data_IF_021764434054
#
_entry.id   IF_021764434054
#
_cell.length_a   1.000
_cell.length_b   1.000
_cell.length_c   1.000
_cell.angle_alpha   90.00
_cell.angle_beta   90.00
_cell.angle_gamma   90.00
#
_symmetry.space_group_name_H-M   'P 1'
#
loop_
_entity.id
_entity.type
_entity.pdbx_description
1 polymer ?
#
# COMPACT_ATOMS: atom_id res chain seq x y z
N UNK A 1 -44.77 -9.33 -19.91
CA UNK A 1 -44.14 -8.75 -20.64
C UNK A 1 -43.01 -9.74 -19.82
N UNK A 2 -41.59 -9.24 -21.18
CA UNK A 2 -40.34 -10.14 -20.54
C UNK A 2 -40.12 -9.56 -19.07
N UNK A 3 -39.54 -10.47 -18.35
CA UNK A 3 -38.98 -9.92 -17.22
C UNK A 3 -37.42 -9.55 -17.33
N UNK A 4 -36.90 -8.46 -16.39
CA UNK A 4 -35.40 -7.97 -17.23
C UNK A 4 -34.84 -8.64 -16.28
N UNK A 5 -33.61 -9.06 -16.01
CA UNK A 5 -32.10 -9.44 -15.56
C UNK A 5 -30.95 -8.46 -16.10
N UNK A 6 -30.33 -8.74 -15.13
CA UNK A 6 -28.68 -7.99 -15.33
C UNK A 6 -28.39 -9.44 -16.34
N UNK A 7 -27.37 -9.14 -17.53
CA UNK A 7 -26.40 -9.94 -18.43
C UNK A 7 -26.31 -11.03 -17.08
N UNK A 8 -26.11 -12.03 -16.96
CA UNK A 8 -25.04 -13.11 -16.20
C UNK A 8 -23.86 -12.97 -16.75
N UNK A 9 -23.27 -11.88 -17.94
CA UNK A 9 -21.96 -11.50 -17.77
C UNK A 9 -21.21 -10.47 -16.74
N UNK A 10 -22.72 -9.84 -16.58
CA UNK A 10 -22.20 -8.22 -15.65
C UNK A 10 -22.39 -8.82 -14.40
N UNK A 11 -21.27 -7.59 -13.79
CA UNK A 11 -20.77 -8.07 -12.03
C UNK A 11 -21.16 -6.27 -11.80
N UNK A 12 -21.87 -6.21 -10.74
CA UNK A 12 -21.58 -4.69 -10.21
C UNK A 12 -21.42 -4.17 -8.94
N UNK A 13 -20.31 -3.62 -8.20
CA UNK A 13 -19.59 -2.82 -7.15
C UNK A 13 -19.90 -2.11 -6.65
N UNK A 14 -20.46 -1.65 -5.53
CA UNK A 14 -20.77 -0.13 -4.74
C UNK A 14 -19.52 0.85 -5.33
N UNK A 15 -19.98 1.82 -5.25
CA UNK A 15 -19.40 3.56 -5.96
C UNK A 15 -19.70 4.43 -4.91
N UNK A 16 -19.18 5.78 -4.72
CA UNK A 16 -19.36 6.65 -3.88
C UNK A 16 -20.72 7.18 -4.46
N UNK A 17 -21.42 7.27 -5.52
CA UNK A 17 -22.90 7.57 -6.18
C UNK A 17 -23.54 6.39 -6.63
N UNK A 18 -23.12 5.30 -6.80
CA UNK A 18 -24.10 3.89 -7.14
C UNK A 18 -23.51 3.00 -7.69
N UNK A 19 -23.16 2.55 -8.37
CA UNK A 19 -22.21 1.27 -9.03
C UNK A 19 -21.55 1.25 -10.11
N UNK A 20 -20.07 1.23 -10.11
CA UNK A 20 -19.01 -0.21 -10.81
C UNK A 20 -20.04 -1.25 -11.72
N UNK A 21 -20.33 -1.09 -12.97
CA UNK A 21 -20.70 -2.34 -13.81
C UNK A 21 -19.29 -2.56 -14.51
N UNK A 22 -19.30 -4.07 -14.35
CA UNK A 22 -18.48 -4.55 -15.23
C UNK A 22 -18.75 -6.10 -16.07
N UNK A 23 -18.61 -5.94 -17.17
CA UNK A 23 -19.27 -6.82 -18.23
C UNK A 23 -18.37 -7.60 -18.41
N UNK A 24 -18.03 -9.00 -17.82
CA UNK A 24 -16.86 -10.45 -17.86
C UNK A 24 -17.04 -10.50 -19.83
N UNK A 25 -18.02 -10.45 -20.51
CA UNK A 25 -18.23 -11.29 -22.01
C UNK A 25 -17.72 -10.12 -22.93
N UNK A 26 -18.47 -8.57 -22.53
CA UNK A 26 -17.73 -7.57 -23.65
C UNK A 26 -16.25 -6.90 -23.21
N UNK A 27 -16.19 -6.76 -21.80
CA UNK A 27 -14.70 -6.57 -21.54
C UNK A 27 -15.11 -5.10 -20.71
N UNK A 28 -16.35 -4.13 -20.87
CA UNK A 28 -16.77 -3.24 -21.13
C UNK A 28 -16.67 -3.01 -19.11
N UNK A 29 -16.21 -1.81 -18.80
CA UNK A 29 -16.35 -1.29 -17.27
C UNK A 29 -17.55 0.10 -17.63
N UNK A 30 -18.78 0.39 -16.87
CA UNK A 30 -19.72 1.62 -16.78
C UNK A 30 -19.53 1.91 -15.02
N UNK A 31 -19.74 2.89 -15.56
CA UNK A 31 -20.18 4.10 -13.78
C UNK A 31 -21.65 4.03 -14.02
N UNK A 32 -22.73 3.49 -13.02
CA UNK A 32 -23.99 3.50 -12.60
C UNK A 32 -24.23 5.06 -12.12
N UNK A 33 -24.76 5.99 -12.37
CA UNK A 33 -25.46 6.96 -11.43
C UNK A 33 -26.44 6.36 -10.51
N UNK A 34 -27.12 6.96 -8.96
CA UNK A 34 -28.07 6.81 -8.35
C UNK A 34 -29.13 6.51 -9.16
N UNK A 35 -29.91 6.32 -9.60
CA UNK A 35 -30.91 6.15 -10.58
C UNK A 35 -30.79 4.98 -11.47
N UNK A 36 -29.51 5.12 -12.15
CA UNK A 36 -29.44 3.57 -13.31
C UNK A 36 -28.87 2.22 -12.07
N UNK A 37 -28.60 3.06 -11.02
CA UNK A 37 -27.88 1.62 -10.34
C UNK A 37 -29.02 1.02 -9.34
N UNK A 38 -30.07 1.71 -9.18
CA UNK A 38 -31.95 1.36 -8.56
C UNK A 38 -32.30 0.82 -9.47
N UNK A 39 -32.43 1.42 -10.92
CA UNK A 39 -33.00 0.40 -11.86
C UNK A 39 -32.54 -0.60 -12.18
N UNK A 40 -30.57 -0.65 -12.01
CA UNK A 40 -30.00 -2.50 -12.04
C UNK A 40 -30.49 -3.23 -11.17
N UNK A 41 -30.91 -2.97 -10.17
CA UNK A 41 -31.27 -3.52 -8.55
C UNK A 41 -32.69 -3.79 -9.27
N UNK A 42 -33.95 -3.15 -9.49
CA UNK A 42 -35.15 -3.81 -9.47
C UNK A 42 -35.31 -4.72 -10.79
N UNK A 43 -34.25 -4.98 -12.08
CA UNK A 43 -33.87 -5.86 -12.98
C UNK A 43 -32.92 -7.16 -12.02
N UNK A 44 -34.26 -7.92 -11.15
CA UNK A 44 -33.82 -8.93 -10.64
C UNK A 44 -33.99 -10.38 -10.94
N UNK A 45 -34.79 -10.14 -12.40
CA UNK A 45 -35.40 -11.38 -13.07
C UNK A 45 -36.92 -11.61 -12.90
N UNK A 46 -37.49 -10.77 -12.09
CA UNK A 46 -39.25 -10.50 -11.05
C UNK A 46 -39.79 -9.67 -11.75
N UNK A 47 -39.58 -8.66 -12.06
CA UNK A 47 -40.50 -7.42 -12.65
C UNK A 47 -39.60 -7.35 -14.05
N UNK A 48 -40.50 -6.73 -14.88
CA UNK A 48 -41.00 -6.08 -16.79
C UNK A 48 -40.75 -4.65 -16.55
N UNK A 49 -40.24 -4.11 -17.75
CA UNK A 49 -40.02 -2.64 -17.75
C UNK A 49 -40.94 -1.61 -17.39
N UNK A 50 -42.15 -2.55 -17.56
CA UNK A 50 -43.40 -1.45 -16.81
C UNK A 50 -43.85 -1.23 -15.32
N UNK A 51 -43.52 -2.79 -14.92
CA UNK A 51 -43.12 -2.24 -13.14
C UNK A 51 -42.10 -1.84 -12.77
N UNK A 52 -41.23 -1.92 -13.37
CA UNK A 52 -39.98 -0.93 -12.87
C UNK A 52 -39.99 0.31 -12.78
N UNK A 53 -40.44 0.79 -13.89
CA UNK A 53 -41.03 1.81 -14.08
C UNK A 53 -41.79 2.89 -12.93
N UNK A 54 -43.02 1.99 -12.89
CA UNK A 54 -44.03 2.79 -11.63
C UNK A 54 -43.24 2.42 -10.29
N UNK A 55 -42.01 1.12 -10.34
CA UNK A 55 -41.17 1.62 -8.85
C UNK A 55 -40.75 2.36 -8.55
N UNK A 56 -40.00 2.73 -9.89
CA UNK A 56 -38.98 3.96 -9.38
C UNK A 56 -39.72 5.28 -9.63
N UNK A 57 -41.20 6.00 -10.00
CA UNK A 57 -42.29 6.62 -10.35
C UNK A 57 -42.29 7.50 -9.21
N UNK A 58 -42.04 7.16 -7.92
CA UNK A 58 -42.49 7.85 -6.73
C UNK A 58 -40.98 8.49 -6.01
N UNK A 59 -39.77 7.99 -6.37
CA UNK A 59 -38.52 8.41 -6.34
C UNK A 59 -37.84 9.46 -7.25
N UNK A 60 -38.35 9.13 -8.71
CA UNK A 60 -37.37 10.17 -9.50
C UNK A 60 -38.48 10.92 -10.14
N UNK A 61 -39.99 11.08 -10.06
CA UNK A 61 -40.99 11.59 -10.71
C UNK A 61 -41.18 11.48 -11.58
N UNK A 62 -41.70 12.30 -12.83
CA UNK A 62 -42.25 12.01 -13.90
C UNK A 62 -41.46 12.28 -15.12
N UNK A 63 -40.50 13.27 -14.75
CA UNK A 63 -38.92 13.14 -15.46
C UNK A 63 -37.80 11.91 -15.41
N UNK A 64 -38.06 11.26 -14.05
CA UNK A 64 -37.36 10.33 -13.87
C UNK A 64 -38.12 9.09 -14.68
N UNK A 65 -39.16 8.69 -14.87
CA UNK A 65 -39.93 7.51 -15.34
C UNK A 65 -39.86 7.59 -17.13
N UNK A 66 -39.37 8.47 -17.65
CA UNK A 66 -38.76 8.78 -19.38
C UNK A 66 -37.39 8.59 -19.27
N UNK A 67 -36.50 8.97 -18.55
CA UNK A 67 -35.10 8.70 -18.33
C UNK A 67 -34.75 7.03 -17.97
N UNK A 68 -36.12 6.40 -16.98
CA UNK A 68 -35.89 4.96 -16.71
C UNK A 68 -36.08 3.99 -18.14
N UNK A 69 -37.26 4.31 -18.97
CA UNK A 69 -37.55 3.99 -20.17
C UNK A 69 -36.39 3.66 -20.83
N UNK A 70 -35.61 5.13 -21.03
CA UNK A 70 -34.81 5.29 -21.95
C UNK A 70 -33.63 4.64 -21.41
N UNK A 71 -32.91 4.64 -20.32
CA UNK A 71 -31.92 3.66 -19.65
C UNK A 71 -31.94 2.23 -20.10
N UNK A 72 -33.57 1.67 -19.72
CA UNK A 72 -33.62 0.25 -19.47
C UNK A 72 -33.47 -0.17 -21.07
N UNK A 73 -33.30 0.81 -22.14
CA UNK A 73 -33.75 -0.01 -23.72
C UNK A 73 -32.09 0.27 -23.76
N UNK A 74 -31.67 1.70 -23.71
CA UNK A 74 -29.97 1.54 -23.77
C UNK A 74 -29.36 -0.04 -23.15
N UNK A 75 -29.80 -0.06 -22.12
CA UNK A 75 -29.09 -1.26 -20.87
C UNK A 75 -29.50 -2.75 -21.54
N UNK A 76 -30.37 -2.80 -22.32
CA UNK A 76 -30.80 -4.22 -23.50
C UNK A 76 -30.13 -4.04 -24.48
N UNK A 77 -29.87 -2.83 -25.64
CA UNK A 77 -29.40 -3.25 -26.68
C UNK A 77 -27.32 -3.06 -26.07
N UNK A 78 -27.15 -2.61 -25.35
CA UNK A 78 -25.63 -3.07 -24.60
C UNK A 78 -25.42 -4.33 -24.49
N UNK A 79 -26.67 -5.17 -24.03
CA UNK A 79 -26.12 -6.11 -23.26
C UNK A 79 -26.04 -6.17 -21.70
N UNK A 80 -25.98 -5.04 -21.37
CA UNK A 80 -26.13 -5.03 -19.81
C UNK A 80 -27.40 -5.92 -19.10
N UNK A 81 -28.78 -5.43 -19.78
CA UNK A 81 -29.88 -6.26 -19.25
C UNK A 81 -30.40 -7.77 -20.11
N UNK A 82 -30.83 -8.29 -19.91
CA UNK A 82 -31.28 -9.15 -20.68
C UNK A 82 -32.90 -9.51 -20.46
N UNK A 83 -33.64 -9.66 -21.70
CA UNK A 83 -35.10 -10.43 -21.31
C UNK A 83 -34.77 -11.95 -20.79
N UNK A 84 -36.27 -11.89 -19.34
CA UNK A 84 -35.56 -13.80 -18.73
C UNK A 84 -36.72 -14.04 -19.17
N UNK A 85 -37.15 -15.06 -19.72
CA UNK A 85 -38.09 -15.81 -19.91
C UNK A 85 -38.11 -17.33 -19.19
N UNK A 86 -38.74 -16.82 -17.85
CA UNK A 86 -39.13 -18.00 -16.83
C UNK A 86 -38.66 -18.64 -15.90
N UNK A 87 -39.01 -19.74 -15.21
CA UNK A 87 -38.04 -19.50 -13.76
C UNK A 87 -37.10 -20.80 -13.88
N UNK A 88 -36.95 -21.08 -15.02
CA UNK A 88 -35.34 -21.98 -15.10
C UNK A 88 -34.14 -20.63 -15.42
N UNK A 89 -34.67 -19.59 -16.50
CA UNK A 89 -33.49 -18.57 -16.54
C UNK A 89 -33.12 -17.97 -15.43
N UNK A 90 -34.12 -17.54 -14.19
CA UNK A 90 -33.40 -16.66 -13.13
C UNK A 90 -32.83 -17.95 -12.09
N UNK A 91 -32.47 -19.12 -12.24
CA UNK A 91 -32.04 -19.65 -11.97
C UNK A 91 -30.63 -20.75 -12.95
N UNK A 92 -30.48 -20.31 -13.76
CA UNK A 92 -29.20 -20.44 -15.18
C UNK A 92 -28.34 -18.89 -15.14
N UNK A 93 -28.82 -17.96 -14.16
CA UNK A 93 -27.77 -17.19 -13.75
C UNK A 93 -26.46 -17.75 -12.71
N UNK A 94 -25.52 -18.40 -13.48
CA UNK A 94 -24.42 -18.58 -13.21
C UNK A 94 -23.76 -17.20 -12.17
N UNK A 95 -23.98 -17.37 -10.58
CA UNK A 95 -23.00 -16.89 -9.68
C UNK A 95 -22.03 -16.91 -10.90
N UNK A 96 -20.65 -15.84 -11.26
CA UNK A 96 -19.74 -16.10 -11.79
C UNK A 96 -18.92 -17.17 -10.14
N UNK A 97 -18.79 -18.47 -10.47
CA UNK A 97 -18.36 -19.06 -9.50
C UNK A 97 -16.93 -17.77 -8.94
N UNK A 98 -17.34 -17.83 -7.31
CA UNK A 98 -15.99 -16.86 -6.69
C UNK A 98 -14.76 -16.93 -7.02
N UNK A 99 -14.03 -18.50 -7.21
CA UNK A 99 -12.81 -18.53 -7.35
C UNK A 99 -12.56 -18.24 -9.60
N UNK A 100 -13.60 -17.95 -10.48
CA UNK A 100 -13.56 -17.77 -11.38
C UNK A 100 -13.04 -16.72 -11.43
N UNK A 101 -14.08 -15.34 -10.77
CA UNK A 101 -14.13 -14.41 -10.59
C UNK A 101 -12.72 -13.48 -9.74
N UNK A 102 -12.83 -14.60 -8.73
CA UNK A 102 -10.52 -14.19 -8.47
C UNK A 102 -10.08 -14.11 -9.45
N UNK A 103 -9.94 -15.70 -10.17
CA UNK A 103 -8.93 -15.97 -11.17
C UNK A 103 -9.37 -14.62 -12.24
N UNK A 104 -10.45 -14.27 -12.79
CA UNK A 104 -10.52 -13.39 -13.17
C UNK A 104 -9.61 -11.71 -12.85
N UNK A 105 -10.23 -11.46 -11.68
CA UNK A 105 -9.55 -10.15 -11.39
C UNK A 105 -8.17 -10.49 -10.74
N UNK A 106 -7.08 -11.09 -10.94
CA UNK A 106 -5.98 -11.57 -10.69
C UNK A 106 -5.55 -11.21 -12.25
N UNK A 107 -6.08 -11.67 -13.17
CA UNK A 107 -5.52 -11.64 -14.54
C UNK A 107 -5.72 -9.72 -15.14
N UNK A 108 -7.19 -9.56 -14.61
CA UNK A 108 -7.42 -7.93 -14.72
C UNK A 108 -6.46 -6.89 -14.10
N UNK A 109 -6.01 -7.56 -12.87
CA UNK A 109 -4.75 -6.54 -11.96
C UNK A 109 -3.84 -6.68 -12.66
N UNK A 110 -2.86 -7.53 -13.21
CA UNK A 110 -1.64 -8.03 -13.86
C UNK A 110 -1.71 -7.42 -15.50
N UNK A 111 -3.04 -7.19 -15.49
CA UNK A 111 -2.82 -6.41 -17.34
C UNK A 111 -3.43 -5.04 -16.28
N UNK A 112 -3.00 -4.40 -15.66
CA UNK A 112 -3.38 -2.87 -15.24
C UNK A 112 -4.60 -2.45 -15.24
N UNK A 113 -5.62 -3.31 -15.52
CA UNK A 113 -7.14 -3.16 -15.40
C UNK A 113 -7.55 -3.01 -13.83
N UNK A 114 -7.56 -2.12 -13.06
CA UNK A 114 -7.56 -2.55 -11.42
C UNK A 114 -8.88 -2.19 -11.07
N UNK A 115 -9.94 -1.07 -12.10
CA UNK A 115 -10.81 -1.10 -11.20
C UNK A 115 -11.93 -2.20 -11.57
N UNK A 116 -11.85 -2.90 -12.84
CA UNK A 116 -12.60 -4.41 -13.28
C UNK A 116 -12.14 -5.08 -12.21
N UNK A 117 -10.84 -5.11 -12.22
CA UNK A 117 -10.43 -6.53 -10.83
C UNK A 117 -10.83 -6.02 -10.01
N UNK A 118 -11.41 -4.62 -9.15
CA UNK A 118 -11.85 -4.75 -7.97
C UNK A 118 -13.09 -5.12 -7.98
N UNK A 119 -14.11 -5.24 -9.20
CA UNK A 119 -15.51 -5.34 -9.28
C UNK A 119 -15.49 -6.87 -9.46
N UNK A 120 -14.38 -7.55 -9.70
CA UNK A 120 -14.91 -8.89 -9.74
C UNK A 120 -14.52 -9.40 -8.26
N UNK A 121 -13.52 -8.84 -8.06
CA UNK A 121 -13.16 -9.20 -6.35
C UNK A 121 -13.97 -9.19 -5.66
N UNK A 122 -14.77 -7.80 -6.06
CA UNK A 122 -16.01 -7.51 -4.71
C UNK A 122 -17.37 -8.76 -4.66
N UNK A 123 -17.22 -9.30 -5.59
CA UNK A 123 -18.16 -10.36 -5.78
C UNK A 123 -17.96 -12.03 -5.48
N UNK A 124 -16.34 -11.92 -5.52
CA UNK A 124 -15.96 -13.42 -5.18
C UNK A 124 -15.95 -13.16 -3.47
N UNK A 125 -15.54 -12.14 -2.73
CA UNK A 125 -15.51 -12.03 -1.54
C UNK A 125 -16.65 -11.92 -1.32
N UNK A 126 -17.88 -11.39 -1.56
CA UNK A 126 -19.27 -11.44 -0.94
C UNK A 126 -20.01 -12.62 -1.43
N UNK A 127 -19.32 -13.96 -2.27
CA UNK A 127 -20.25 -14.67 -2.30
C UNK A 127 -19.72 -16.06 -1.58
N UNK A 128 -18.48 -15.61 -0.87
CA UNK A 128 -17.45 -16.99 -0.39
C UNK A 128 -17.37 -15.71 1.26
N UNK A 129 -17.71 -15.57 1.47
CA UNK A 129 -17.52 -14.53 3.19
C UNK A 129 -16.35 -15.42 3.97
N UNK A 130 -16.45 -17.06 3.98
CA UNK A 130 -15.85 -17.95 4.63
C UNK A 130 -14.49 -17.56 4.15
N UNK A 131 -13.64 -16.90 2.93
CA UNK A 131 -12.15 -17.24 2.28
C UNK A 131 -11.99 -16.14 2.90
N UNK A 132 -11.00 -16.32 3.67
CA UNK A 132 -10.08 -15.13 3.72
C UNK A 132 -9.30 -14.43 2.53
N UNK A 133 -8.77 -14.81 1.23
CA UNK A 133 -7.89 -14.54 0.80
C UNK A 133 -8.79 -13.30 -0.12
N UNK A 134 -10.01 -13.94 -0.61
CA UNK A 134 -10.97 -13.11 -1.29
C UNK A 134 -10.99 -11.44 -0.72
N UNK A 135 -11.18 -11.54 1.00
CA UNK A 135 -10.98 -10.51 1.42
C UNK A 135 -9.92 -9.55 1.83
N UNK A 136 -8.48 -10.44 1.68
CA UNK A 136 -7.57 -9.97 1.43
C UNK A 136 -7.37 -9.64 0.42
N UNK A 137 -7.32 -9.69 -0.98
CA UNK A 137 -7.71 -9.41 -1.88
C UNK A 137 -8.38 -8.46 -2.78
N UNK A 138 -9.33 -8.05 -2.08
CA UNK A 138 -10.47 -7.08 -2.02
C UNK A 138 -10.58 -5.77 -1.26
N UNK A 139 -9.40 -6.13 -0.06
CA UNK A 139 -8.63 -4.65 0.48
C UNK A 139 -7.68 -4.14 0.08
N UNK A 140 -6.65 -5.37 -0.83
CA UNK A 140 -5.84 -4.61 -1.70
C UNK A 140 -6.27 -3.76 -2.83
N UNK A 141 -7.02 -3.92 -3.25
CA UNK A 141 -7.72 -3.72 -4.81
C UNK A 141 -8.70 -2.62 -4.72
N UNK A 142 -9.19 -2.53 -3.21
CA UNK A 142 -9.68 -1.46 -2.35
C UNK A 142 -9.17 -0.06 -2.49
N UNK A 143 -7.84 -0.73 -1.89
CA UNK A 143 -7.07 0.76 -1.34
C UNK A 143 -6.53 0.94 -2.64
N UNK A 144 -5.86 -0.08 -3.86
CA UNK A 144 -5.39 0.68 -5.28
C UNK A 144 -6.34 1.60 -5.78
N UNK A 145 -7.68 1.50 -5.62
CA UNK A 145 -8.73 2.13 -6.66
C UNK A 145 -9.16 3.48 -5.25
N UNK A 146 -8.31 4.22 -4.21
CA UNK A 146 -8.71 4.81 -3.48
C UNK A 146 -10.29 4.71 -2.58
N UNK A 147 -10.70 3.57 -2.63
CA UNK A 147 -12.06 2.96 -1.49
C UNK A 147 -11.62 2.73 -0.88
N UNK A 148 -11.06 3.69 0.28
CA UNK A 148 -10.46 3.73 2.06
C UNK A 148 -11.45 2.79 2.44
N UNK A 149 -12.98 3.23 2.48
CA UNK A 149 -14.13 2.51 3.49
C UNK A 149 -13.99 1.01 3.18
N UNK A 150 -13.89 0.85 2.21
CA UNK A 150 -14.22 -0.54 1.49
C UNK A 150 -12.66 -1.42 1.85
N UNK A 151 -12.04 -0.73 1.58
CA UNK A 151 -10.63 -1.34 2.25
C UNK A 151 -10.19 -1.67 3.81
N UNK A 152 -11.09 -0.58 4.64
CA UNK A 152 -10.93 -1.10 6.53
C UNK A 152 -11.66 -2.63 5.92
N UNK A 153 -12.99 -1.72 5.35
CA UNK A 153 -14.47 -3.47 5.89
C UNK A 153 -13.78 -4.23 5.33
N UNK A 154 -12.90 -4.86 4.02
CA UNK A 154 -12.51 -5.86 3.60
C UNK A 154 -11.40 -6.35 4.66
N UNK A 155 -10.51 -5.78 4.84
CA UNK A 155 -9.23 -6.32 5.95
C UNK A 155 -9.87 -6.16 7.67
N UNK A 156 -10.98 -5.99 7.53
CA UNK A 156 -11.96 -6.18 9.13
C UNK A 156 -12.23 -7.85 8.68
N UNK A 157 -12.66 -7.92 7.93
CA UNK A 157 -13.13 -9.04 7.84
C UNK A 157 -12.18 -10.34 7.29
N UNK A 158 -11.32 -10.26 6.75
CA UNK A 158 -10.00 -10.85 6.78
C UNK A 158 -9.60 -11.09 8.06
N UNK A 159 -9.26 -9.86 8.92
CA UNK A 159 -8.42 -10.32 10.28
C UNK A 159 -9.33 -11.15 11.45
N UNK A 160 -11.03 -11.21 11.14
CA UNK A 160 -11.59 -11.56 11.79
C UNK A 160 -11.42 -13.20 11.12
N UNK A 161 -11.26 -13.98 10.31
CA UNK A 161 -10.48 -15.34 9.55
C UNK A 161 -9.07 -15.49 9.61
N UNK A 162 -8.27 -14.30 9.98
CA UNK A 162 -6.99 -14.72 10.34
C UNK A 162 -6.66 -13.35 11.14
N UNK A 163 -6.42 -13.94 12.71
CA UNK A 163 -6.21 -12.63 13.53
C UNK A 163 -4.69 -11.82 13.67
N UNK A 164 -4.17 -13.06 13.34
CA UNK A 164 -2.69 -13.56 13.55
C UNK A 164 -1.71 -12.45 12.57
N UNK A 165 -2.37 -11.92 11.33
CA UNK A 165 -1.76 -11.22 10.55
C UNK A 165 -1.42 -9.49 10.76
N UNK A 166 -0.10 -9.55 11.43
CA UNK A 166 0.18 -8.23 12.62
C UNK A 166 0.49 -6.76 10.95
N UNK A 167 0.28 -7.52 9.90
CA UNK A 167 0.82 -6.34 8.46
C UNK A 167 -0.83 -5.88 8.47
N UNK A 168 -1.98 -6.73 8.31
CA UNK A 168 -2.79 -6.44 7.87
C UNK A 168 -3.54 -5.41 9.23
N UNK A 169 -3.30 -6.08 10.40
CA UNK A 169 -3.47 -4.95 12.01
C UNK A 169 -2.83 -4.13 12.05
N UNK A 170 -1.70 -4.04 11.42
CA UNK A 170 -1.07 -2.59 11.66
C UNK A 170 -1.78 -1.13 10.28
N UNK A 171 -1.69 -2.24 8.95
CA UNK A 171 -2.79 -1.36 8.42
C UNK A 171 -4.35 -0.88 8.82
N UNK A 172 -4.88 -1.85 9.51
CA UNK A 172 -6.09 -1.29 9.81
C UNK A 172 -5.88 0.19 11.08
N UNK A 173 -5.28 0.05 11.93
CA UNK A 173 -4.57 1.50 12.54
C UNK A 173 -5.03 2.45 12.19
N UNK A 174 -4.50 2.93 10.54
CA UNK A 174 -4.70 3.69 9.95
C UNK A 174 -6.29 3.81 9.26
N UNK A 175 -6.92 2.70 9.11
CA UNK A 175 -7.87 3.09 8.36
C UNK A 175 -8.91 3.14 8.74
N UNK A 176 -8.97 2.98 10.46
CA UNK A 176 -9.62 3.17 11.14
C UNK A 176 -9.66 4.37 11.84
N UNK A 177 -8.44 5.35 11.43
CA UNK A 177 -8.39 6.75 12.09
C UNK A 177 -7.93 6.35 13.73
N UNK A 178 -7.20 5.21 13.96
CA UNK A 178 -6.96 5.35 15.28
C UNK A 178 -5.34 6.33 15.74
N UNK A 179 -5.24 6.39 16.84
CA UNK A 179 -4.06 7.20 17.05
C UNK A 179 -2.97 5.97 16.64
N UNK A 180 -1.89 6.51 15.92
CA UNK A 180 -0.30 5.97 15.27
C UNK A 180 0.43 5.20 16.27
N UNK A 181 0.68 3.97 16.62
CA UNK A 181 1.75 4.01 17.07
C UNK A 181 3.25 4.58 16.90
N UNK A 182 3.65 4.59 18.13
CA UNK A 182 5.24 5.34 17.75
C UNK A 182 6.50 4.18 16.68
N UNK A 183 6.10 3.21 16.34
CA UNK A 183 6.35 2.23 15.24
C UNK A 183 5.79 1.47 15.47
N UNK A 184 5.76 1.10 13.95
CA UNK A 184 5.48 -0.31 13.02
C UNK A 184 6.11 -1.71 14.27
N UNK A 185 4.89 -2.50 15.15
CA UNK A 185 4.76 -4.24 15.28
C UNK A 185 5.99 -4.65 14.69
N UNK A 186 7.17 -5.47 15.39
CA UNK A 186 7.95 -6.22 14.79
C UNK A 186 7.45 -7.23 14.04
N UNK A 187 6.86 -8.03 14.13
CA UNK A 187 5.58 -8.74 13.90
C UNK A 187 5.11 -8.73 12.59
N UNK A 188 4.68 -6.86 12.43
CA UNK A 188 4.48 -6.82 11.04
C UNK A 188 5.62 -6.65 10.10
N UNK A 189 6.71 -6.25 9.84
CA UNK A 189 8.26 -6.40 9.66
C UNK A 189 8.60 -7.55 9.20
N UNK A 190 8.31 -7.92 9.96
CA UNK A 190 8.82 -9.68 9.81
C UNK A 190 7.96 -10.15 8.71
N UNK A 191 6.76 -10.31 9.03
CA UNK A 191 5.44 -10.59 7.66
C UNK A 191 5.88 -10.06 6.40
N UNK A 192 5.84 -8.99 6.55
CA UNK A 192 5.85 -8.37 5.50
C UNK A 192 7.33 -8.63 4.69
N UNK A 193 8.31 -8.48 4.98
CA UNK A 193 9.97 -9.01 4.34
C UNK A 193 10.07 -10.41 4.18
N UNK A 194 9.47 -11.09 5.17
CA UNK A 194 9.25 -12.79 4.47
C UNK A 194 8.49 -13.36 3.13
N UNK A 195 7.51 -12.30 2.98
CA UNK A 195 6.73 -12.80 1.54
C UNK A 195 7.42 -11.65 0.32
N UNK A 196 8.09 -10.45 0.70
CA UNK A 196 8.79 -9.53 -0.37
C UNK A 196 10.06 -9.80 -0.65
N UNK A 197 11.08 -10.43 0.07
CA UNK A 197 12.47 -10.02 0.40
C UNK A 197 12.51 -11.38 -0.82
N UNK A 198 11.73 -12.27 -1.72
CA UNK A 198 12.83 -12.98 -3.10
C UNK A 198 12.28 -12.15 -4.06
N UNK A 199 11.48 -11.08 -4.35
CA UNK A 199 11.19 -9.72 -5.12
C UNK A 199 11.82 -8.68 -5.47
N UNK A 200 12.16 -8.34 -4.01
CA UNK A 200 11.86 -6.77 -3.22
C UNK A 200 13.44 -5.80 -4.57
N UNK A 201 14.17 -6.26 -4.89
CA UNK A 201 15.01 -5.74 -5.94
C UNK A 201 14.15 -5.26 -7.44
N UNK A 202 13.79 -6.52 -7.95
CA UNK A 202 12.72 -6.48 -8.77
C UNK A 202 11.43 -5.72 -8.61
N UNK A 203 10.77 -5.50 -8.28
CA UNK A 203 9.71 -4.72 -7.43
C UNK A 203 9.89 -3.50 -7.74
N UNK A 204 11.36 -3.02 -6.60
CA UNK A 204 11.56 -1.62 -6.11
C UNK A 204 12.32 -0.76 -7.44
N UNK A 205 12.91 -1.18 -8.02
CA UNK A 205 13.73 -0.84 -9.37
C UNK A 205 12.92 -1.24 -10.77
N UNK A 206 12.75 -2.00 -10.98
CA UNK A 206 12.13 -2.49 -11.91
C UNK A 206 10.41 -1.83 -12.40
N UNK A 207 9.88 -1.42 -11.29
CA UNK A 207 8.36 -1.27 -11.09
C UNK A 207 8.05 0.37 -10.58
N UNK A 208 8.78 0.49 -9.24
CA UNK A 208 8.51 1.94 -8.41
C UNK A 208 9.64 2.90 -8.88
N UNK A 209 10.73 2.61 -9.65
CA UNK A 209 11.90 3.59 -10.12
C UNK A 209 12.14 3.84 -8.71
N UNK A 210 12.81 2.97 -7.88
CA UNK A 210 13.40 3.76 -6.58
C UNK A 210 14.68 4.18 -6.60
N UNK A 211 14.51 5.27 -5.95
CA UNK A 211 15.61 6.23 -6.02
C UNK A 211 16.32 6.64 -4.52
N UNK A 212 15.66 6.29 -3.75
CA UNK A 212 16.12 6.67 -2.30
C UNK A 212 17.73 6.41 -2.18
N UNK A 213 18.04 5.32 -2.47
CA UNK A 213 19.69 4.88 -2.09
C UNK A 213 20.43 5.83 -3.30
N UNK A 214 19.93 6.59 -3.87
CA UNK A 214 21.22 7.47 -5.19
C UNK A 214 20.63 8.91 -4.43
N UNK A 215 19.80 9.34 -3.92
CA UNK A 215 19.83 10.35 -3.39
C UNK A 215 20.46 10.51 -1.76
N UNK A 216 20.43 9.21 -1.36
CA UNK A 216 21.09 9.23 -0.17
C UNK A 216 22.67 9.04 -0.99
N UNK A 217 23.07 8.41 -1.10
CA UNK A 217 24.46 8.95 -1.56
C UNK A 217 25.08 10.23 -2.09
N UNK A 218 23.76 10.32 -2.82
CA UNK A 218 24.25 11.84 -3.17
C UNK A 218 24.46 12.77 -2.30
N UNK A 219 23.26 13.04 -0.83
CA UNK A 219 24.08 13.81 0.11
C UNK A 219 24.40 13.40 0.71
N UNK A 220 25.07 12.00 0.94
CA UNK A 220 26.21 11.85 1.82
C UNK A 220 27.84 11.98 1.13
N UNK A 221 27.65 11.91 -0.32
CA UNK A 221 28.72 12.74 -0.79
C UNK A 221 28.98 14.04 -0.68
N UNK A 222 28.07 14.84 -0.77
CA UNK A 222 28.08 16.21 -0.65
C UNK A 222 28.71 16.55 0.93
N UNK A 223 28.31 16.09 1.73
CA UNK A 223 28.22 16.18 3.64
C UNK A 223 30.13 15.68 3.65
N UNK A 224 30.17 14.50 3.01
CA UNK A 224 31.78 14.26 3.35
C UNK A 224 32.95 13.88 2.52
N UNK A 225 32.31 15.02 1.53
CA UNK A 225 33.76 15.37 0.73
C UNK A 225 34.00 13.96 -0.03
N UNK A 226 35.64 13.76 0.06
CA UNK A 226 36.66 12.81 -0.07
C UNK A 226 36.71 11.82 0.84
N UNK A 227 36.41 11.83 1.56
CA UNK A 227 36.71 11.67 3.31
C UNK A 227 36.17 9.63 2.39
N UNK A 228 36.86 8.77 2.92
CA UNK A 228 36.96 7.35 2.97
C UNK A 228 37.79 6.64 3.88
N UNK A 229 37.28 5.43 4.00
CA UNK A 229 37.97 4.71 4.78
C UNK A 229 37.11 4.62 6.48
N UNK A 230 35.68 4.83 6.35
CA UNK A 230 35.06 5.23 7.38
C UNK A 230 34.68 3.69 7.66
N UNK A 231 33.98 3.88 9.13
CA UNK A 231 33.57 2.64 9.90
C UNK A 231 31.70 3.05 9.75
N UNK A 232 31.08 2.46 9.05
CA UNK A 232 29.69 2.82 8.69
C UNK A 232 28.40 1.57 9.04
N UNK A 233 27.90 1.62 9.73
CA UNK A 233 27.03 1.08 9.79
C UNK A 233 25.66 1.53 9.25
N UNK A 234 24.92 0.25 8.67
CA UNK A 234 23.30 0.33 7.78
C UNK A 234 22.42 -0.02 8.76
N UNK A 235 21.54 0.97 9.39
CA UNK A 235 20.33 0.52 9.50
C UNK A 235 19.13 0.04 8.99
N UNK A 236 18.83 -1.05 8.67
CA UNK A 236 17.63 -2.03 7.85
C UNK A 236 18.70 -1.92 6.20
N UNK A 237 19.55 -2.61 6.47
CA UNK A 237 19.99 -3.19 5.31
C UNK A 237 19.45 -3.46 3.95
N UNK A 238 18.39 -3.98 4.78
CA UNK A 238 17.37 -4.75 3.33
C UNK A 238 18.28 -6.08 2.36
N UNK A 239 18.28 -5.48 1.22
CA UNK A 239 18.62 -6.95 0.56
C UNK A 239 20.52 -5.93 0.05
N UNK A 240 20.58 -5.09 0.19
CA UNK A 240 22.43 -4.21 0.10
C UNK A 240 21.97 -3.12 -1.05
N UNK A 241 21.03 -3.13 -1.46
CA UNK A 241 20.93 -2.08 -2.46
C UNK A 241 21.56 -0.11 -2.22
N UNK A 242 21.54 0.05 -1.00
CA UNK A 242 22.18 1.35 -0.16
C UNK A 242 23.49 1.19 0.04
N UNK A 243 23.91 -0.15 1.01
CA UNK A 243 25.14 -0.96 0.91
C UNK A 243 26.01 -0.92 -0.22
N UNK A 244 25.94 -1.08 -1.14
CA UNK A 244 26.53 -1.09 -2.21
C UNK A 244 26.94 0.08 -2.54
N UNK A 245 26.37 1.31 -2.31
CA UNK A 245 26.76 3.07 -3.39
C UNK A 245 27.42 3.42 -1.68
N UNK A 246 27.14 3.24 -0.35
CA UNK A 246 28.16 3.06 0.95
C UNK A 246 29.58 2.66 0.76
N UNK A 247 29.63 1.52 0.17
CA UNK A 247 30.86 0.69 0.28
C UNK A 247 32.24 0.99 -0.40
N UNK A 248 31.98 2.13 -1.15
CA UNK A 248 33.23 2.48 -1.61
C UNK A 248 34.03 3.70 -0.29
N UNK A 249 32.95 4.12 0.56
CA UNK A 249 33.61 4.87 1.25
C UNK A 249 33.85 4.27 2.36
N UNK A 250 33.54 2.83 2.84
CA UNK A 250 33.52 1.89 4.01
C UNK A 250 34.95 1.71 4.00
N UNK A 251 36.59 1.95 4.73
CA UNK A 251 36.91 0.75 5.50
C UNK A 251 36.27 -0.90 5.92
N UNK A 252 35.05 -0.56 6.71
CA UNK A 252 34.20 -1.81 7.25
C UNK A 252 32.93 -1.06 7.46
N UNK A 253 31.81 -1.75 6.83
CA UNK A 253 30.84 -1.72 6.63
C UNK A 253 30.09 -2.62 7.84
N UNK A 254 29.28 -2.34 8.26
CA UNK A 254 28.01 -3.51 9.23
C UNK A 254 26.65 -3.05 8.42
N UNK A 255 26.06 -3.77 8.56
CA UNK A 255 24.54 -4.10 8.22
C UNK A 255 23.67 -4.48 9.09
N UNK A 256 22.75 -4.23 9.44
CA UNK A 256 21.55 -4.62 10.69
C UNK A 256 20.11 -4.85 9.74
N UNK A 257 19.27 -6.00 9.53
CA UNK A 257 17.95 -6.07 9.30
C UNK A 257 17.20 -6.97 10.44
N UNK A 258 15.86 -6.35 11.11
CA UNK A 258 15.27 -7.67 10.97
C UNK A 258 15.21 -8.70 10.50
N UNK A 259 14.78 -8.54 9.54
CA UNK A 259 14.46 -10.19 8.46
C UNK A 259 15.91 -10.48 8.18
N UNK A 260 15.49 -12.12 8.51
CA UNK A 260 16.34 -12.88 8.20
C UNK A 260 17.01 -12.79 6.63
N UNK A 261 15.43 -13.13 5.97
CA UNK A 261 15.65 -13.24 4.36
C UNK A 261 16.37 -11.98 3.93
N UNK A 262 16.29 -11.29 4.54
CA UNK A 262 16.71 -9.85 3.76
C UNK A 262 18.38 -10.11 3.89
N UNK A 263 18.63 -10.23 5.15
CA UNK A 263 20.10 -10.30 5.59
C UNK A 263 20.81 -11.71 4.72
N UNK A 264 20.08 -12.67 4.06
CA UNK A 264 20.24 -13.31 3.76
C UNK A 264 20.68 -12.82 1.89
N UNK A 265 19.92 -12.11 1.31
CA UNK A 265 20.47 -11.43 0.57
C UNK A 265 21.38 -10.76 0.30
N UNK A 266 21.72 -9.91 1.24
CA UNK A 266 22.82 -8.64 1.47
C UNK A 266 23.79 -9.52 1.76
N UNK A 267 24.17 -10.69 2.01
CA UNK A 267 25.17 -11.37 2.42
C UNK A 267 25.69 -12.18 1.09
N UNK A 268 25.07 -12.85 0.17
CA UNK A 268 25.19 -12.98 -1.33
C UNK A 268 25.37 -11.85 -2.13
N UNK A 269 25.65 -10.65 -1.82
CA UNK A 269 26.54 -9.60 -2.10
C UNK A 269 27.69 -8.84 -2.41
N UNK A 270 28.45 -9.72 -0.85
CA UNK A 270 29.63 -9.76 -0.73
C UNK A 270 30.03 -8.16 -0.60
N UNK A 271 28.83 -7.03 -0.31
CA UNK A 271 29.66 -5.59 0.39
C UNK A 271 29.99 -5.68 1.64
N UNK A 272 29.32 -6.48 2.81
CA UNK A 272 28.94 -6.36 4.00
C UNK A 272 30.54 -7.13 4.60
N UNK A 273 30.90 -6.33 5.57
CA UNK A 273 32.19 -7.22 6.53
C UNK A 273 31.75 -8.01 7.40
N UNK A 274 30.23 -7.02 8.09
CA UNK A 274 29.36 -7.82 9.11
C UNK A 274 28.01 -7.27 9.24
N UNK A 275 27.02 -8.75 9.24
CA UNK A 275 25.70 -8.64 9.09
C UNK A 275 25.19 -9.03 9.91
N UNK A 276 24.06 -8.90 10.69
CA UNK A 276 23.09 -8.90 12.16
C UNK A 276 21.88 -9.04 11.42
N UNK A 277 21.16 -9.99 12.41
CA UNK A 277 19.97 -10.05 12.18
C UNK A 277 19.00 -9.49 13.72
N UNK A 278 18.65 -8.40 13.12
CA UNK A 278 18.63 -7.82 14.63
C UNK A 278 17.55 -6.55 14.52
N UNK A 279 16.42 -6.14 15.25
CA UNK A 279 15.53 -4.85 15.69
C UNK A 279 16.23 -3.91 15.93
N UNK A 280 16.21 -2.62 15.39
CA UNK A 280 17.22 -1.34 14.92
C UNK A 280 17.43 -1.07 16.52
N UNK A 281 16.67 -0.75 17.29
CA UNK A 281 16.19 -0.51 19.15
C UNK A 281 17.03 -1.04 19.58
N UNK A 282 16.43 -2.43 19.62
CA UNK A 282 17.05 -3.74 19.99
C UNK A 282 18.64 -3.22 20.20
N UNK A 283 19.61 -3.68 19.09
CA UNK A 283 20.48 -3.48 18.75
C UNK A 283 21.38 -2.10 19.07
N UNK A 284 20.84 -0.85 18.70
CA UNK A 284 21.32 0.98 19.72
C UNK A 284 21.20 0.69 20.69
N UNK A 285 20.42 -0.20 21.63
CA UNK A 285 20.45 -0.36 23.25
C UNK A 285 21.05 -1.17 23.88
N UNK A 286 21.83 -1.79 22.95
CA UNK A 286 23.32 -3.00 23.42
C UNK A 286 24.52 -2.72 24.19
N UNK A 287 24.71 -2.60 25.67
CA UNK A 287 26.20 -2.13 26.26
C UNK A 287 27.31 -1.90 25.78
N UNK A 288 27.84 -2.64 24.54
CA UNK A 288 28.83 -2.63 23.95
C UNK A 288 28.18 -1.89 23.25
N UNK A 289 29.05 -0.17 22.45
CA UNK A 289 28.49 0.75 21.64
C UNK A 289 30.05 1.07 20.75
N UNK A 290 29.89 0.12 19.92
CA UNK A 290 30.78 -0.19 18.88
C UNK A 290 30.80 1.71 18.15
N UNK A 291 31.82 2.69 17.87
CA UNK A 291 31.70 3.82 17.51
C UNK A 291 32.24 3.74 15.68
N UNK A 292 31.07 4.97 15.03
CA UNK A 292 30.69 4.87 13.70
C UNK A 292 30.90 6.35 13.01
N UNK A 293 31.53 6.38 12.40
CA UNK A 293 31.95 7.34 11.44
C UNK A 293 30.61 7.78 10.89
N UNK A 294 29.70 7.06 10.45
CA UNK A 294 28.43 7.25 9.71
C UNK A 294 28.03 6.02 9.88
N UNK A 295 26.23 6.79 10.11
CA UNK A 295 25.39 5.65 10.31
C UNK A 295 24.13 6.01 9.17
N UNK A 296 23.72 4.81 8.65
CA UNK A 296 22.91 5.47 6.99
C UNK A 296 21.56 4.31 7.50
N UNK A 297 20.42 4.68 7.35
CA UNK A 297 19.42 4.26 6.67
C UNK A 297 18.44 5.01 5.68
N UNK A 298 17.81 3.79 5.07
CA UNK A 298 17.39 3.76 3.47
C UNK A 298 16.23 3.56 3.47
N UNK A 299 14.85 4.10 3.17
CA UNK A 299 13.60 3.60 3.43
C UNK A 299 13.53 2.54 4.20
N UNK A 300 14.20 3.01 5.58
CA UNK A 300 13.86 2.09 6.56
C UNK A 300 13.22 3.00 7.85
N UNK A 301 13.62 4.10 8.52
CA UNK A 301 12.78 4.85 9.21
C UNK A 301 11.60 5.16 8.94
N UNK A 302 10.56 4.82 7.62
CA UNK A 302 9.54 4.87 7.39
C UNK A 302 8.72 3.68 8.19
N UNK A 303 9.29 3.03 8.99
CA UNK A 303 8.48 2.27 10.14
C UNK A 303 8.63 2.62 11.28
N UNK A 304 8.96 3.85 11.62
CA UNK A 304 9.59 4.71 13.01
C UNK A 304 8.37 6.06 12.88
N UNK A 305 7.24 5.69 13.39
CA UNK A 305 6.93 7.47 13.32
C UNK A 305 7.17 8.70 14.42
N UNK A 306 8.00 8.12 15.88
CA UNK A 306 8.81 9.05 16.76
C UNK A 306 10.24 8.48 16.19
N UNK A 307 10.77 9.50 15.41
CA UNK A 307 12.32 9.16 14.96
C UNK A 307 13.36 9.34 16.42
N UNK A 308 13.07 9.70 17.40
CA UNK A 308 13.69 9.97 18.86
C UNK A 308 14.04 8.59 19.23
N UNK A 309 13.21 7.54 19.02
CA UNK A 309 13.15 5.77 18.85
C UNK A 309 14.70 5.80 18.39
N UNK A 310 15.00 6.33 17.25
CA UNK A 310 16.27 5.53 16.97
C UNK A 310 17.63 6.45 16.67
N UNK A 311 17.24 7.55 16.12
CA UNK A 311 18.50 9.09 16.03
C UNK A 311 19.05 9.28 17.34
N UNK A 312 18.41 9.15 18.86
CA UNK A 312 18.79 9.70 19.55
C UNK A 312 20.31 8.43 20.24
N UNK A 313 19.46 7.58 19.89
CA UNK A 313 20.53 6.00 20.12
C UNK A 313 21.62 5.82 19.43
N UNK A 314 21.25 5.95 18.07
CA UNK A 314 21.97 6.24 17.23
C UNK A 314 23.27 7.64 17.52
N UNK A 315 22.98 8.29 17.79
CA UNK A 315 23.84 9.46 18.36
C UNK A 315 24.93 8.95 19.23
N UNK A 316 24.82 7.96 20.23
CA UNK A 316 25.60 7.51 21.15
C UNK A 316 26.44 6.46 20.44
N UNK A 317 26.48 6.16 19.28
CA UNK A 317 27.36 5.14 18.47
C UNK A 317 27.94 5.90 17.32
N UNK A 318 27.99 7.64 17.60
CA UNK A 318 28.93 8.17 16.98
C UNK A 318 30.79 8.31 17.47
N UNK A 319 31.06 8.16 16.41
CA UNK A 319 32.42 8.95 16.73
C UNK A 319 32.36 10.45 16.79
N UNK A 320 33.90 10.81 17.27
CA UNK A 320 33.88 12.46 16.71
C UNK A 320 33.70 13.03 15.93
N UNK A 321 32.87 13.80 15.76
CA UNK A 321 32.05 14.51 13.97
C UNK A 321 31.06 13.19 13.43
N UNK A 322 30.84 12.33 13.74
CA UNK A 322 30.44 11.58 13.16
C UNK A 322 28.99 11.68 12.55
N UNK A 323 28.49 11.06 11.64
CA UNK A 323 26.90 11.45 10.96
C UNK A 323 26.32 10.40 10.78
N UNK A 324 25.12 10.97 10.79
CA UNK A 324 23.92 10.27 10.63
C UNK A 324 23.01 10.95 9.19
N UNK A 325 22.76 9.87 8.26
CA UNK A 325 22.16 10.21 6.70
C UNK A 325 20.85 8.93 7.03
N UNK A 326 19.69 9.81 6.61
CA UNK A 326 19.06 8.86 6.04
C UNK A 326 17.82 9.26 5.09
N UNK A 327 16.73 9.09 4.71
CA UNK A 327 15.51 8.68 4.23
C UNK A 327 14.50 8.79 4.74
N UNK A 328 13.53 9.59 4.69
CA UNK A 328 11.62 9.17 5.30
C UNK A 328 11.00 9.68 4.54
N UNK A 329 9.51 9.49 4.47
CA UNK A 329 8.16 9.77 3.81
C UNK A 329 7.91 11.02 4.59
N UNK A 330 7.76 12.27 3.58
CA UNK A 330 7.38 13.31 3.71
C UNK A 330 6.14 13.58 3.98
N UNK A 331 5.55 14.48 5.22
CA UNK A 331 4.12 14.36 5.50
C UNK A 331 4.20 16.12 5.40
N UNK A 332 3.10 16.97 5.94
CA UNK A 332 2.62 18.11 6.62
C UNK A 332 2.24 18.18 7.90
N UNK A 333 1.60 16.94 8.19
CA UNK A 333 1.46 16.70 9.33
C UNK A 333 2.17 16.09 10.37
N UNK A 334 2.09 16.59 11.32
CA UNK A 334 3.08 17.32 12.87
C UNK A 334 2.51 15.80 14.11
N UNK A 335 3.74 15.40 14.69
CA UNK A 335 4.98 15.43 14.19
C UNK A 335 5.21 14.28 12.81
N UNK A 336 4.43 13.62 12.91
CA UNK A 336 4.33 12.28 11.73
C UNK A 336 3.35 11.59 11.65
N UNK A 337 2.81 11.30 10.46
CA UNK A 337 1.10 10.44 10.15
C UNK A 337 1.67 9.12 9.71
N UNK A 338 0.92 8.26 10.13
CA UNK A 338 0.71 6.93 9.45
C UNK A 338 -0.09 6.87 8.80
N UNK A 339 0.41 6.43 7.29
CA UNK A 339 -0.16 6.87 6.01
C UNK A 339 -1.12 5.27 5.70
N UNK A 340 -2.42 5.18 5.02
CA UNK A 340 -2.90 3.84 4.48
C UNK A 340 -2.22 2.77 4.01
N UNK A 341 -0.92 2.89 3.29
CA UNK A 341 0.03 2.51 3.26
C UNK A 341 0.93 1.63 4.12
N UNK A 342 0.64 1.93 5.49
CA UNK A 342 1.13 1.51 7.03
C UNK A 342 2.82 2.05 7.10
N UNK A 343 3.09 2.84 6.29
CA UNK A 343 3.96 3.57 6.70
C UNK A 343 4.41 5.04 7.02
N UNK A 344 5.03 5.28 7.91
CA UNK A 344 5.31 6.42 9.04
C UNK A 344 5.68 7.79 7.44
N UNK A 345 4.90 8.65 7.24
CA UNK A 345 6.01 10.02 6.96
C UNK A 345 5.82 11.37 7.64
N UNK A 346 6.69 11.79 7.52
CA UNK A 346 7.28 12.74 9.12
C UNK A 346 6.97 14.09 8.20
N UNK A 347 7.31 15.48 9.18
CA UNK A 347 7.35 16.50 9.02
C UNK A 347 8.18 16.80 9.50
N UNK A 348 9.18 18.22 9.06
CA UNK A 348 10.47 18.47 8.32
C UNK A 348 10.59 19.02 10.18
N UNK A 349 9.91 19.87 11.02
CA UNK A 349 10.41 19.67 12.14
C UNK A 349 10.22 18.68 13.35
N UNK A 350 10.12 17.51 13.22
CA UNK A 350 9.81 16.46 14.05
C UNK A 350 11.62 16.26 13.54
N UNK A 351 11.71 16.21 12.43
CA UNK A 351 13.74 15.51 12.43
C UNK A 351 14.29 17.00 12.92
N UNK A 352 13.83 18.30 12.94
CA UNK A 352 14.67 19.31 13.78
C UNK A 352 14.83 19.01 14.96
N UNK A 353 13.78 18.72 15.65
CA UNK A 353 13.51 18.72 17.21
C UNK A 353 14.64 17.71 17.48
N UNK A 354 14.13 16.22 16.78
CA UNK A 354 14.88 15.02 17.22
C UNK A 354 16.71 15.32 16.55
N UNK A 355 16.94 16.03 16.23
CA UNK A 355 18.30 16.13 15.27
C UNK A 355 19.12 17.18 16.83
N UNK A 356 18.60 17.87 17.23
CA UNK A 356 18.53 19.02 18.17
C UNK A 356 18.51 18.09 19.50
N UNK A 357 18.07 17.84 19.79
CA UNK A 357 17.87 16.54 21.23
C UNK A 357 18.62 15.53 21.31
N UNK A 358 19.51 15.12 20.35
CA UNK A 358 20.53 14.07 19.92
C UNK A 358 21.72 14.88 19.80
N UNK A 359 21.76 16.40 20.30
CA UNK A 359 23.09 17.09 19.79
C UNK A 359 23.26 17.03 18.46
N UNK A 360 23.28 16.96 17.25
CA UNK A 360 23.60 17.07 16.32
C UNK A 360 22.98 18.08 15.39
N UNK A 361 23.68 18.61 14.67
CA UNK A 361 23.30 19.52 13.76
C UNK A 361 22.79 19.27 12.19
N UNK A 362 21.46 19.53 11.83
CA UNK A 362 20.89 19.09 10.32
C UNK A 362 21.99 20.03 9.43
N UNK A 363 22.90 19.18 8.48
CA UNK A 363 23.77 19.57 7.47
C UNK A 363 22.41 19.75 6.38
N UNK A 364 21.98 18.67 6.22
CA UNK A 364 20.99 18.69 4.83
C UNK A 364 19.39 18.10 5.32
N UNK A 365 18.66 19.09 4.68
CA UNK A 365 17.35 18.74 5.12
C UNK A 365 16.27 18.71 2.97
N UNK A 366 16.62 18.22 2.70
CA UNK A 366 16.46 18.20 1.37
C UNK A 366 14.43 17.53 0.87
N UNK A 367 13.41 18.03 0.27
CA UNK A 367 12.51 17.22 -0.52
C UNK A 367 13.08 16.49 -1.66
N UNK A 368 12.56 15.05 -1.80
CA UNK A 368 13.46 14.14 -2.78
C UNK A 368 12.07 13.21 -3.47
N UNK A 369 11.75 13.22 -4.76
CA UNK A 369 11.35 11.71 -5.06
C UNK A 369 12.02 10.45 -4.73
N UNK A 370 11.03 9.61 -4.04
CA UNK A 370 12.07 8.59 -2.97
C UNK A 370 11.57 7.32 -4.19
N UNK A 371 10.38 6.78 -4.75
CA UNK A 371 10.07 5.98 -5.73
C UNK A 371 8.62 6.68 -6.03
N UNK A 372 7.57 6.06 -6.98
CA UNK A 372 6.66 6.28 -7.72
C UNK A 372 5.75 5.05 -7.01
N UNK A 373 4.58 5.18 -6.41
CA UNK A 373 3.60 4.19 -6.41
C UNK A 373 2.18 4.51 -7.02
N UNK A 374 1.55 3.65 -7.55
CA UNK A 374 0.61 3.78 -8.28
C UNK A 374 0.53 4.85 -9.32
N UNK A 375 1.60 4.88 -9.51
CA UNK A 375 1.75 6.33 -10.86
C UNK A 375 2.50 7.12 -10.26
N UNK A 376 2.07 7.70 -8.83
CA UNK A 376 2.40 8.67 -8.48
C UNK A 376 3.73 8.88 -7.83
N UNK A 377 4.23 10.11 -7.40
CA UNK A 377 5.58 10.06 -6.58
C UNK A 377 5.49 10.27 -4.96
N UNK A 378 6.41 9.12 -4.48
CA UNK A 378 6.01 9.34 -2.66
C UNK A 378 7.30 9.99 -2.41
N UNK A 379 7.00 11.55 -2.33
CA UNK A 379 7.85 12.47 -1.44
C UNK A 379 8.29 11.81 -0.89
N UNK A 380 9.69 12.64 0.00
CA UNK A 380 10.42 12.00 0.93
C UNK A 380 11.31 13.25 1.25
N UNK A 381 11.97 13.41 2.68
CA UNK A 381 13.07 13.77 3.03
C UNK A 381 14.44 13.09 2.95
N UNK A 382 15.46 13.46 2.18
CA UNK A 382 16.57 13.04 2.50
C UNK A 382 17.53 14.03 3.01
N UNK A 383 17.95 13.46 4.64
CA UNK A 383 18.64 14.21 5.82
C UNK A 383 19.73 14.01 5.97
N UNK A 384 20.92 14.67 6.07
CA UNK A 384 21.88 14.60 6.70
C UNK A 384 22.63 15.54 7.82
N UNK A 385 22.69 14.59 9.64
CA UNK A 385 22.52 15.27 10.42
C UNK A 385 24.33 14.47 10.82
N UNK A 386 25.25 16.16 11.44
CA UNK A 386 25.92 16.16 12.31
C UNK A 386 26.81 16.04 13.47
N UNK A 387 27.61 15.41 14.24
CA UNK A 387 27.69 15.36 15.63
C UNK A 387 28.29 17.19 15.69
N UNK A 388 27.62 17.53 16.67
CA UNK A 388 28.35 18.87 17.61
C UNK A 388 29.72 18.59 18.19
N UNK A 389 30.28 19.83 17.87
CA UNK A 389 31.61 19.17 18.56
C UNK A 389 32.18 19.99 19.50
#
# INVERSE_FOLDING_TARGET
>A
MPKLGLSPSTVLAPDDSGYLSYDAGTGRLSRLNPAAALIAELCDGTRDASEIEVAVAPLLGASGQDACRTWIRSALASGMLQEVHGRHDVAARSPHEPKALAARAWRLRDNGLVLPAFVCQWHAAHLEPTNASHWHALGELAHIVGRRAVARDAYERYLALKPDDAEIGHLLVSLRDEPAPPRAPDRCIEQLYARFATYYEENMCGDLDYRAPACLDTAIGAALDDRRNLTVLELGCGTGLAGRLLRPRARRLVGIDLSEAMVARAAATGVYDALEVAEITAWLARADRPRFDLVAACDTLIYFGDLRQVIVPAARHLASAGWIAFTVERDEAYPFRLTDAGRYAHHADHVREVAAEASLTVRQLDTVELRYEYGEPVTGLVVVLQMNM
#
